data_IF_866011461264
#
_entry.id   IF_866011461264
#
_cell.length_a   1.000
_cell.length_b   1.000
_cell.length_c   1.000
_cell.angle_alpha   90.00
_cell.angle_beta   90.00
_cell.angle_gamma   90.00
#
_symmetry.space_group_name_H-M   'P 1'
#
loop_
_entity.id
_entity.type
_entity.pdbx_description
1 polymer ?
#
# COMPACT_ATOMS: atom_id res chain seq x y z
N UNK A 1 5.43 8.31 66.97
CA UNK A 1 5.32 7.06 65.85
C UNK A 1 3.90 7.25 65.14
N UNK A 2 4.17 7.52 63.31
CA UNK A 2 3.61 7.37 61.96
C UNK A 2 4.49 7.84 60.93
N UNK A 3 4.91 6.46 60.25
CA UNK A 3 5.54 6.61 58.86
C UNK A 3 4.55 6.46 58.31
N UNK A 4 4.33 7.57 57.41
CA UNK A 4 3.27 7.49 56.11
C UNK A 4 4.55 7.36 54.54
N UNK A 5 4.41 5.77 54.50
CA UNK A 5 5.01 5.47 53.37
C UNK A 5 4.97 6.07 52.02
N UNK A 6 5.57 6.77 51.07
CA UNK A 6 5.50 6.57 49.45
C UNK A 6 5.22 5.74 49.14
N UNK A 7 4.51 5.93 47.89
CA UNK A 7 3.95 5.31 47.13
C UNK A 7 3.52 6.22 45.65
N UNK A 8 4.81 6.53 44.74
CA UNK A 8 4.62 7.40 43.87
C UNK A 8 4.59 5.78 42.82
N UNK A 9 3.72 5.40 41.98
CA UNK A 9 3.87 4.48 41.19
C UNK A 9 3.76 5.20 39.82
N UNK A 10 5.04 5.18 39.09
CA UNK A 10 5.00 5.90 38.02
C UNK A 10 4.22 4.50 36.59
N UNK A 11 3.54 4.81 36.62
CA UNK A 11 2.74 4.12 35.10
C UNK A 11 3.86 4.45 34.08
N UNK A 12 4.57 3.71 33.32
CA UNK A 12 5.25 4.13 32.12
C UNK A 12 4.22 3.34 31.52
N UNK A 13 2.89 4.26 30.81
CA UNK A 13 2.31 3.88 29.90
C UNK A 13 3.36 4.06 28.34
N UNK A 14 3.91 2.96 27.89
CA UNK A 14 4.40 2.80 26.55
C UNK A 14 3.54 2.53 25.54
N UNK A 15 3.13 3.84 25.24
CA UNK A 15 2.34 3.87 23.78
C UNK A 15 3.52 3.84 23.03
N UNK A 16 3.30 2.26 22.44
CA UNK A 16 3.95 1.78 21.24
C UNK A 16 2.95 2.80 19.80
N UNK A 17 3.91 3.77 19.57
CA UNK A 17 3.69 3.96 18.40
C UNK A 17 4.41 3.36 17.37
N UNK A 18 3.50 2.60 16.60
CA UNK A 18 3.61 1.96 15.61
C UNK A 18 4.44 2.62 14.32
N UNK A 19 5.93 3.34 14.19
CA UNK A 19 6.34 3.72 13.88
C UNK A 19 6.52 3.12 12.47
N UNK A 20 5.66 3.30 11.23
CA UNK A 20 5.72 3.19 10.24
C UNK A 20 7.04 3.59 8.95
N UNK A 21 8.08 3.21 8.43
CA UNK A 21 8.76 3.62 7.40
C UNK A 21 8.28 4.21 6.34
N UNK A 22 8.70 5.64 6.16
CA UNK A 22 8.08 6.29 5.31
C UNK A 22 8.85 5.86 3.94
N UNK A 23 7.65 5.71 2.70
CA UNK A 23 8.46 5.51 1.26
C UNK A 23 9.25 6.79 1.12
N UNK A 24 10.39 6.37 0.37
CA UNK A 24 10.93 7.94 -0.24
C UNK A 24 11.30 7.38 -1.78
N UNK A 25 11.09 6.84 -2.32
CA UNK A 25 10.38 6.05 -3.67
C UNK A 25 10.34 5.23 -4.41
N UNK A 26 9.30 5.09 -5.47
CA UNK A 26 9.22 3.98 -6.24
C UNK A 26 8.31 4.47 -7.50
N UNK A 27 8.77 3.10 -8.79
CA UNK A 27 8.29 3.14 -9.64
C UNK A 27 6.60 2.94 -9.64
N UNK A 28 6.00 3.38 -10.69
CA UNK A 28 4.51 3.84 -10.87
C UNK A 28 4.43 3.64 -12.26
N UNK A 29 3.40 3.31 -12.23
CA UNK A 29 2.70 2.31 -13.66
C UNK A 29 1.46 2.61 -13.79
N UNK A 30 0.58 3.06 -15.12
CA UNK A 30 -1.04 3.01 -15.26
C UNK A 30 -1.25 2.21 -16.06
N UNK A 31 -2.46 1.07 -16.60
CA UNK A 31 -2.60 0.78 -17.61
C UNK A 31 -4.29 0.63 -17.50
N UNK A 32 -4.83 1.61 -19.10
CA UNK A 32 -6.05 1.92 -18.76
C UNK A 32 -6.85 0.77 -20.56
N UNK A 33 -7.44 0.32 -20.47
CA UNK A 33 -7.89 -0.94 -21.18
C UNK A 33 -9.00 -0.30 -21.57
N UNK A 34 -9.91 0.16 -22.90
CA UNK A 34 -10.96 0.36 -23.27
C UNK A 34 -11.49 -1.11 -23.24
N UNK A 35 -13.11 -1.19 -23.91
CA UNK A 35 -13.80 -2.23 -23.77
C UNK A 35 -13.32 -3.11 -24.83
N UNK A 36 -12.88 -4.38 -25.46
CA UNK A 36 -11.90 -5.41 -26.37
C UNK A 36 -13.01 -4.98 -27.10
N UNK A 37 -14.33 -4.13 -27.40
CA UNK A 37 -15.25 -3.87 -29.33
C UNK A 37 -14.75 -2.40 -29.55
N UNK A 38 -13.65 -1.59 -28.76
CA UNK A 38 -13.13 -0.59 -29.54
C UNK A 38 -12.29 -0.46 -29.48
N UNK A 39 -11.07 -1.68 -28.68
CA UNK A 39 -9.41 -1.92 -29.28
C UNK A 39 -8.79 -2.37 -27.99
N UNK A 40 -7.83 -3.45 -28.82
CA UNK A 40 -7.24 -4.00 -27.45
C UNK A 40 -6.07 -3.68 -26.49
N UNK A 41 -5.33 -2.62 -27.45
CA UNK A 41 -4.46 -1.90 -26.75
C UNK A 41 -4.84 -0.48 -25.54
N UNK A 42 -3.81 -0.78 -24.71
CA UNK A 42 -4.05 0.05 -23.69
C UNK A 42 -3.34 1.78 -23.47
N UNK A 43 -3.79 2.16 -23.07
CA UNK A 43 -3.26 3.29 -23.05
C UNK A 43 -2.29 3.64 -21.43
N UNK A 44 -0.96 3.91 -21.24
CA UNK A 44 -0.02 3.71 -20.69
C UNK A 44 0.75 4.68 -20.21
N UNK A 45 0.87 5.10 -18.77
CA UNK A 45 1.35 5.80 -18.45
C UNK A 45 2.52 5.09 -17.16
N UNK A 46 3.50 5.78 -17.08
CA UNK A 46 5.05 5.26 -16.30
C UNK A 46 6.07 6.64 -15.99
N UNK A 47 6.09 6.39 -14.56
CA UNK A 47 7.23 6.87 -13.61
C UNK A 47 8.01 6.49 -12.96
N UNK A 48 9.85 6.17 -13.34
CA UNK A 48 10.35 5.83 -12.85
C UNK A 48 11.48 6.31 -11.83
N UNK A 49 11.89 5.54 -10.75
CA UNK A 49 12.81 5.99 -9.65
C UNK A 49 12.02 7.25 -9.20
N UNK A 50 10.72 7.61 -9.18
CA UNK A 50 10.20 8.84 -8.45
C UNK A 50 10.70 9.43 -6.67
N UNK A 51 10.68 10.27 -6.53
CA UNK A 51 10.54 10.45 -5.21
C UNK A 51 9.56 10.94 -4.33
N UNK A 52 9.18 9.86 -3.62
CA UNK A 52 7.86 10.60 -2.58
C UNK A 52 7.78 11.54 -2.37
N UNK A 53 7.13 12.33 -3.09
CA UNK A 53 7.42 14.12 -2.71
C UNK A 53 5.99 14.42 -3.11
N UNK A 54 4.73 14.89 -1.78
CA UNK A 54 3.76 15.62 -1.76
C UNK A 54 2.62 16.09 -2.94
N UNK A 55 3.19 15.53 -3.64
CA UNK A 55 2.06 16.02 -5.55
C UNK A 55 2.20 14.25 -6.45
N UNK A 56 1.43 14.64 -7.11
CA UNK A 56 0.68 12.69 -7.94
C UNK A 56 2.14 12.87 -8.66
N UNK A 57 2.61 11.15 -8.61
CA UNK A 57 4.08 10.77 -8.42
C UNK A 57 3.63 9.89 -10.27
N UNK A 58 2.77 9.75 -10.32
CA UNK A 58 1.51 9.22 -11.86
C UNK A 58 0.93 10.26 -12.10
N UNK A 59 1.18 11.32 -13.71
CA UNK A 59 0.12 11.98 -14.25
C UNK A 59 0.02 12.01 -15.60
N UNK A 60 -0.32 12.81 -16.14
CA UNK A 60 -0.90 12.87 -17.40
C UNK A 60 0.78 13.02 -18.08
N UNK A 61 1.86 13.94 -17.87
CA UNK A 61 3.04 14.16 -18.44
C UNK A 61 3.66 12.69 -18.02
N UNK A 62 3.26 11.98 -17.53
CA UNK A 62 4.39 10.34 -17.56
C UNK A 62 3.10 9.34 -19.33
N UNK A 63 2.25 9.83 -19.77
CA UNK A 63 1.72 9.07 -20.71
C UNK A 63 3.55 8.49 -21.96
N UNK A 64 3.03 7.25 -21.96
CA UNK A 64 3.99 6.57 -22.98
C UNK A 64 3.76 6.07 -24.18
N UNK A 65 2.06 5.69 -23.94
CA UNK A 65 1.53 5.10 -25.13
C UNK A 65 -0.15 5.42 -24.63
N UNK A 66 -0.68 6.09 -25.87
CA UNK A 66 -2.42 6.62 -25.71
C UNK A 66 -3.09 5.94 -27.40
N UNK A 67 -3.20 4.56 -27.75
CA UNK A 67 -4.25 4.06 -28.56
C UNK A 67 -5.43 5.81 -29.23
N UNK A 68 -5.58 5.40 -30.62
CA UNK A 68 -6.33 6.89 -30.87
C UNK A 68 -7.71 6.46 -29.67
N UNK A 69 -8.02 7.55 -29.16
CA UNK A 69 -9.56 7.76 -28.74
C UNK A 69 -9.66 7.59 -27.29
N UNK A 70 -8.61 7.68 -26.66
CA UNK A 70 -8.48 7.07 -25.03
C UNK A 70 -9.07 8.82 -24.38
N UNK A 71 -9.81 9.19 -23.70
CA UNK A 71 -9.76 10.36 -23.06
C UNK A 71 -10.27 9.46 -21.06
N UNK A 72 -9.49 10.77 -20.08
CA UNK A 72 -10.34 10.59 -18.85
C UNK A 72 -8.90 9.86 -18.80
N UNK A 73 -8.29 9.55 -17.10
CA UNK A 73 -6.84 8.84 -16.56
C UNK A 73 -7.83 8.84 -14.72
N UNK A 74 -6.76 8.70 -14.08
CA UNK A 74 -6.12 8.72 -12.58
C UNK A 74 -4.80 8.76 -12.58
N UNK A 75 -4.37 10.01 -11.68
CA UNK A 75 -3.46 10.35 -10.72
C UNK A 75 -2.99 9.66 -9.89
N UNK A 76 -1.80 9.12 -9.76
CA UNK A 76 -1.27 8.09 -8.17
C UNK A 76 -0.35 9.18 -7.27
N UNK A 77 -0.59 9.11 -6.42
CA UNK A 77 0.35 10.06 -5.37
C UNK A 77 0.58 9.15 -4.50
N UNK A 78 1.87 8.44 -3.84
CA UNK A 78 2.02 7.93 -2.24
C UNK A 78 2.96 9.21 -1.94
N UNK A 79 1.89 9.31 -0.69
CA UNK A 79 2.48 10.09 0.42
C UNK A 79 4.03 9.06 1.31
N UNK A 80 4.45 10.14 2.15
CA UNK A 80 5.71 9.87 3.23
C UNK A 80 4.93 8.73 4.65
N UNK A 81 3.84 9.19 4.38
CA UNK A 81 2.60 8.11 5.55
C UNK A 81 2.37 6.62 5.02
N UNK A 82 3.18 6.36 3.45
CA UNK A 82 2.27 4.89 3.29
C UNK A 82 1.12 4.89 2.80
N UNK A 83 0.30 6.09 2.29
CA UNK A 83 -0.92 6.86 1.85
C UNK A 83 -0.98 6.65 0.44
N UNK A 84 -1.01 5.92 -0.51
CA UNK A 84 -1.83 5.77 -1.76
C UNK A 84 -2.85 6.66 -1.91
N UNK A 85 -3.15 7.72 -2.87
CA UNK A 85 -4.36 8.46 -3.39
C UNK A 85 -4.25 8.02 -4.98
N UNK A 86 -5.37 7.07 -5.70
CA UNK A 86 -5.71 7.36 -6.52
C UNK A 86 -6.74 8.67 -7.08
N UNK A 87 -6.67 9.55 -7.99
CA UNK A 87 -7.03 10.31 -8.07
C UNK A 87 -7.92 10.46 -9.75
N UNK A 88 -9.51 10.62 -9.91
CA UNK A 88 -10.34 10.72 -11.13
C UNK A 88 -10.01 12.04 -11.87
N UNK A 89 -9.18 11.94 -13.38
CA UNK A 89 -9.53 12.96 -14.17
C UNK A 89 -9.90 12.57 -14.98
N UNK A 90 -11.16 13.66 -15.58
CA UNK A 90 -11.65 14.08 -16.87
C UNK A 90 -11.74 14.48 -17.98
N UNK A 91 -10.61 15.62 -17.45
CA UNK A 91 -10.44 16.79 -18.21
C UNK A 91 -9.67 16.92 -20.20
N UNK A 92 -9.08 15.13 -20.23
CA UNK A 92 -9.32 14.70 -21.39
C UNK A 92 -10.38 14.31 -22.13
N UNK A 93 -10.27 15.31 -23.05
CA UNK A 93 -11.45 14.72 -24.63
C UNK A 93 -10.95 13.35 -25.33
N UNK A 94 -12.09 12.32 -25.11
CA UNK A 94 -11.96 10.72 -25.20
C UNK A 94 -12.80 9.70 -24.76
N UNK A 95 -12.72 9.02 -25.28
CA UNK A 95 -13.98 7.59 -24.69
C UNK A 95 -13.13 7.86 -22.90
N UNK A 96 -13.51 7.69 -22.28
CA UNK A 96 -13.34 7.36 -20.79
C UNK A 96 -14.07 6.30 -20.09
N UNK A 97 -14.81 5.32 -20.67
CA UNK A 97 -15.19 4.40 -20.39
C UNK A 97 -14.23 2.56 -20.67
N UNK A 98 -13.65 2.57 -19.38
CA UNK A 98 -12.65 1.57 -18.88
C UNK A 98 -13.55 0.35 -18.85
N UNK A 99 -12.76 -1.11 -19.18
CA UNK A 99 -13.09 -1.93 -19.02
C UNK A 99 -12.48 -2.91 -17.93
N UNK A 100 -11.01 -2.45 -17.56
CA UNK A 100 -10.11 -2.50 -17.16
C UNK A 100 -8.94 -1.38 -16.29
N UNK A 101 -8.58 -0.89 -15.36
CA UNK A 101 -7.53 -0.43 -15.01
C UNK A 101 -6.43 -1.23 -13.84
N UNK A 102 -5.38 -0.97 -14.39
CA UNK A 102 -4.37 -1.23 -13.33
C UNK A 102 -3.28 -0.40 -13.44
N UNK A 103 -3.24 -0.37 -11.52
CA UNK A 103 -1.79 0.44 -11.18
C UNK A 103 -1.35 -0.16 -10.04
N UNK A 104 -0.15 0.07 -10.82
CA UNK A 104 1.12 -0.92 -10.36
C UNK A 104 2.16 0.68 -9.39
N UNK A 105 2.13 0.23 -8.33
CA UNK A 105 3.72 0.84 -7.63
C UNK A 105 4.46 -0.01 -7.02
N UNK A 106 5.39 -0.03 -7.96
CA UNK A 106 6.74 -1.35 -7.72
C UNK A 106 8.17 -0.74 -7.01
N UNK A 107 8.89 -1.32 -6.80
CA UNK A 107 9.86 -1.03 -6.08
C UNK A 107 10.45 -0.06 -5.37
N UNK A 108 9.27 0.03 -4.08
CA UNK A 108 8.72 0.92 -3.06
C UNK A 108 9.79 0.66 -2.17
N UNK A 109 11.09 1.88 -1.62
CA UNK A 109 11.77 2.19 -0.91
C UNK A 109 11.66 2.41 0.11
N UNK A 110 11.69 1.68 1.35
CA UNK A 110 11.39 2.71 2.89
C UNK A 110 12.58 3.37 3.54
N UNK A 111 12.76 4.82 4.37
CA UNK A 111 13.61 4.91 4.91
C UNK A 111 14.06 4.11 5.82
N UNK A 112 13.71 3.18 6.46
CA UNK A 112 13.96 2.22 7.88
C UNK A 112 13.89 0.57 7.08
N UNK A 113 14.29 0.74 5.85
CA UNK A 113 14.42 -0.95 5.60
C UNK A 113 13.36 -1.85 5.68
N UNK A 114 11.69 -1.28 6.07
CA UNK A 114 11.00 -2.07 6.24
C UNK A 114 10.70 -2.56 4.65
N UNK A 115 9.14 -3.28 4.99
CA UNK A 115 8.47 -3.95 3.59
C UNK A 115 7.32 -4.04 4.36
N UNK A 116 6.57 -4.23 3.03
CA UNK A 116 4.87 -3.96 3.29
C UNK A 116 4.14 -5.21 3.64
N UNK A 117 3.32 -5.49 4.80
CA UNK A 117 3.00 -6.41 5.49
C UNK A 117 0.94 -6.60 4.83
N UNK A 118 1.04 -5.24 4.44
CA UNK A 118 -0.54 -5.61 4.37
C UNK A 118 -0.96 -4.17 3.27
N UNK A 119 -2.38 -4.02 3.00
CA UNK A 119 -2.62 -3.05 2.51
C UNK A 119 -4.23 -2.89 2.82
N UNK A 120 -4.51 -1.74 3.62
CA UNK A 120 -5.85 -1.64 4.03
C UNK A 120 -6.70 -0.75 3.03
N UNK A 121 -7.91 -1.03 2.75
CA UNK A 121 -8.52 0.42 1.61
C UNK A 121 -9.45 1.18 2.42
N UNK A 122 -8.78 2.18 2.30
CA UNK A 122 -9.09 3.27 3.54
C UNK A 122 -10.64 4.19 2.50
N UNK A 123 -10.75 4.09 1.85
CA UNK A 123 -11.66 4.80 0.50
C UNK A 123 -11.89 4.17 -0.50
N UNK A 124 -13.32 4.21 -1.21
CA UNK A 124 -13.42 3.72 -2.55
C UNK A 124 -14.52 4.68 -3.46
N UNK A 125 -14.14 6.01 -3.60
CA UNK A 125 -14.90 7.07 -4.78
C UNK A 125 -14.35 7.43 -5.96
N UNK A 126 -13.72 6.31 -6.73
CA UNK A 126 -12.97 6.90 -7.56
C UNK A 126 -13.58 6.55 -9.00
N UNK A 127 -14.41 5.89 -9.13
CA UNK A 127 -15.61 5.32 -10.19
C UNK A 127 -16.47 6.15 -9.94
N UNK A 128 -17.59 6.88 -11.22
CA UNK A 128 -18.73 7.32 -11.10
C UNK A 128 -19.58 6.58 -10.87
N UNK A 129 -20.73 7.47 -10.29
CA UNK A 129 -21.62 6.56 -9.47
C UNK A 129 -23.41 6.18 -10.56
N UNK A 130 -23.16 7.03 -11.81
CA UNK A 130 -23.93 7.61 -12.55
C UNK A 130 -24.56 5.95 -13.02
N UNK A 131 -26.16 6.43 -13.10
CA UNK A 131 -26.66 4.66 -13.75
C UNK A 131 -26.27 5.13 -15.41
N UNK A 132 -25.38 4.12 -15.59
CA UNK A 132 -24.48 3.66 -16.68
C UNK A 132 -23.21 3.33 -16.65
N UNK A 133 -22.55 3.20 -15.67
CA UNK A 133 -21.75 3.05 -15.38
C UNK A 133 -21.33 1.92 -13.67
N UNK A 134 -20.60 0.66 -14.04
CA UNK A 134 -20.65 -0.03 -13.04
C UNK A 134 -19.64 0.12 -11.83
N UNK A 135 -20.20 0.28 -10.47
CA UNK A 135 -19.75 0.58 -9.37
C UNK A 135 -18.65 -0.76 -9.19
N UNK A 136 -17.71 -1.03 -8.91
CA UNK A 136 -16.86 -2.24 -8.58
C UNK A 136 -15.95 -1.75 -7.21
N UNK A 137 -15.30 -2.60 -6.86
CA UNK A 137 -14.40 -2.51 -5.69
C UNK A 137 -13.00 -3.10 -6.44
N UNK A 138 -11.93 -2.67 -6.10
CA UNK A 138 -10.62 -2.96 -6.28
C UNK A 138 -10.59 -4.22 -6.05
N UNK A 139 -9.56 -4.92 -6.57
CA UNK A 139 -8.77 -6.09 -5.93
C UNK A 139 -6.83 -5.51 -5.95
N UNK A 140 -7.09 -5.76 -4.61
CA UNK A 140 -5.47 -5.15 -4.11
C UNK A 140 -4.75 -6.27 -3.70
N UNK A 141 -3.48 -6.17 -4.41
CA UNK A 141 -2.34 -7.12 -4.41
C UNK A 141 -1.18 -6.35 -3.68
N UNK A 142 -0.26 -6.76 -3.00
CA UNK A 142 0.75 -6.24 -2.30
C UNK A 142 2.03 -7.55 -2.83
N UNK A 143 3.15 -7.10 -2.31
CA UNK A 143 4.35 -7.78 -2.16
C UNK A 143 5.03 -7.21 -1.00
N UNK A 144 6.38 -7.60 -0.92
CA UNK A 144 6.99 -6.35 0.35
C UNK A 144 7.15 -5.44 -0.35
N UNK A 145 7.53 -5.18 -1.40
CA UNK A 145 7.73 -3.52 -2.47
C UNK A 145 6.97 -3.21 -3.07
N UNK A 146 5.80 -3.95 -3.47
CA UNK A 146 4.69 -3.27 -4.72
C UNK A 146 3.06 -4.06 -4.22
N UNK A 147 2.53 -2.93 -4.69
CA UNK A 147 0.94 -2.51 -4.50
C UNK A 147 0.45 -2.66 -6.45
N UNK A 148 -0.49 -3.97 -6.00
CA UNK A 148 -1.54 -3.76 -7.39
C UNK A 148 -2.53 -3.32 -6.96
N UNK A 149 -3.11 -2.69 -8.12
CA UNK A 149 -4.43 -2.09 -7.53
C UNK A 149 -5.37 -2.26 -9.08
N UNK A 150 -6.01 -3.10 -8.93
CA UNK A 150 -7.16 -3.92 -10.05
C UNK A 150 -8.54 -3.17 -10.22
N UNK A 151 -8.66 -2.32 -11.39
CA UNK A 151 -10.49 -2.38 -11.48
C UNK A 151 -10.69 -3.21 -12.73
N UNK A 152 -11.43 -4.38 -12.67
CA UNK A 152 -11.82 -4.71 -13.32
C UNK A 152 -13.71 -5.34 -13.64
N UNK A 153 -14.23 -4.65 -14.96
CA UNK A 153 -15.24 -5.04 -14.63
C UNK A 153 -15.94 -6.46 -15.48
N UNK A 154 -14.81 -7.15 -15.95
CA UNK A 154 -15.17 -8.10 -17.04
C UNK A 154 -15.69 -7.57 -18.83
N UNK A 155 -16.19 -8.86 -18.90
CA UNK A 155 -17.05 -8.81 -20.39
C UNK A 155 -18.03 -7.91 -20.62
N UNK A 156 -18.09 -7.03 -21.82
CA UNK A 156 -19.38 -6.12 -21.41
C UNK A 156 -20.03 -5.34 -21.07
N UNK A 157 -18.98 -4.56 -19.60
CA UNK A 157 -19.45 -3.79 -19.20
C UNK A 157 -18.15 -2.64 -19.04
N UNK A 158 -18.32 -1.58 -18.56
CA UNK A 158 -17.73 -0.35 -18.50
C UNK A 158 -17.78 0.47 -16.79
N UNK A 159 -16.47 1.03 -17.16
CA UNK A 159 -16.78 2.00 -15.55
C UNK A 159 -15.68 3.26 -15.89
N UNK A 160 -16.52 4.58 -15.75
CA UNK A 160 -15.63 5.37 -15.74
C UNK A 160 -14.98 5.88 -14.72
N UNK A 161 -13.76 7.27 -14.54
CA UNK A 161 -13.53 7.73 -13.02
C UNK A 161 -13.97 8.72 -13.21
N UNK A 162 -14.56 9.27 -11.53
CA UNK A 162 -15.01 10.72 -11.33
C UNK A 162 -14.40 11.90 -11.48
N UNK A 163 -14.43 12.84 -11.94
CA UNK A 163 -13.83 13.91 -12.01
C UNK A 163 -13.67 14.38 -10.66
N UNK A 164 -12.31 14.50 -10.30
CA UNK A 164 -11.76 14.65 -8.76
C UNK A 164 -12.69 13.27 -7.55
N UNK A 165 -13.09 12.83 -8.20
CA UNK A 165 -12.98 11.62 -7.15
C UNK A 165 -12.32 10.59 -6.65
N UNK A 166 -11.66 10.07 -5.53
CA UNK A 166 -11.06 8.95 -5.14
C UNK A 166 -10.72 7.96 -4.18
N UNK A 167 -10.01 7.33 -4.23
CA UNK A 167 -9.69 6.33 -3.51
C UNK A 167 -8.66 6.13 -3.25
N UNK A 168 -8.39 5.69 -1.35
CA UNK A 168 -7.16 5.87 -1.14
C UNK A 168 -7.32 4.68 -0.16
N UNK A 169 -5.41 4.06 -0.25
CA UNK A 169 -5.36 2.80 0.11
C UNK A 169 -3.72 2.79 1.34
N UNK A 170 -3.65 2.40 2.22
CA UNK A 170 -3.02 2.44 3.42
C UNK A 170 -1.92 1.54 3.29
N UNK A 171 -0.54 2.01 3.23
CA UNK A 171 0.17 0.82 3.42
C UNK A 171 0.75 0.13 4.83
N UNK A 172 0.52 -0.98 5.62
CA UNK A 172 0.96 -1.23 6.13
C UNK A 172 2.63 -2.06 6.25
N UNK A 173 3.20 -1.00 7.11
CA UNK A 173 4.89 -1.88 7.13
C UNK A 173 5.24 -2.35 8.56
N UNK A 174 6.51 -2.97 7.99
CA UNK A 174 6.89 -3.06 9.51
C UNK A 174 8.63 -4.05 9.12
N UNK A 175 9.55 -4.19 10.03
CA UNK A 175 10.60 -4.60 10.04
C UNK A 175 10.39 -6.06 9.56
N UNK A 176 11.01 -6.62 8.41
CA UNK A 176 11.14 -8.00 8.10
C UNK A 176 11.51 -9.29 9.42
N UNK A 177 11.21 -9.71 9.45
CA UNK A 177 11.12 -10.70 10.63
C UNK A 177 12.58 -11.58 10.27
N UNK A 178 13.19 -11.14 11.46
CA UNK A 178 14.97 -11.73 10.89
C UNK A 178 14.81 -13.07 11.47
N UNK A 179 15.26 -13.55 11.08
CA UNK A 179 14.61 -15.83 11.54
C UNK A 179 15.89 -15.53 12.63
N UNK A 180 15.73 -15.90 13.74
CA UNK A 180 16.31 -15.86 14.77
C UNK A 180 17.51 -16.82 14.07
N UNK A 181 18.93 -16.64 14.49
CA UNK A 181 19.86 -17.91 14.38
C UNK A 181 19.89 -18.75 15.16
N UNK A 182 19.88 -19.66 14.45
CA UNK A 182 19.21 -21.23 15.47
C UNK A 182 20.35 -21.15 16.92
N UNK A 183 21.23 -20.66 17.37
CA UNK A 183 22.11 -20.44 18.55
C UNK A 183 21.37 -19.46 20.04
N UNK A 184 19.94 -18.92 19.31
CA UNK A 184 18.85 -17.99 20.41
C UNK A 184 18.08 -18.83 20.72
N UNK A 185 17.49 -20.12 20.39
CA UNK A 185 16.58 -21.16 20.95
C UNK A 185 17.59 -22.44 21.59
N UNK A 186 18.82 -22.12 21.00
CA UNK A 186 19.84 -23.24 21.70
C UNK A 186 20.46 -22.34 23.42
N UNK A 187 20.78 -21.36 23.10
CA UNK A 187 20.92 -20.45 24.38
C UNK A 187 19.20 -20.26 25.44
N UNK A 188 18.47 -19.97 25.31
CA UNK A 188 17.81 -20.19 25.96
C UNK A 188 17.28 -21.54 26.49
N UNK A 189 17.35 -22.51 25.51
CA UNK A 189 17.49 -23.79 26.10
C UNK A 189 18.75 -24.95 27.36
N UNK A 190 19.41 -23.48 27.01
CA UNK A 190 20.26 -24.15 27.94
C UNK A 190 20.27 -23.66 29.38
N UNK A 191 19.41 -22.27 29.11
CA UNK A 191 19.67 -21.18 30.37
C UNK A 191 18.15 -22.51 31.12
N UNK A 192 17.54 -22.41 30.44
CA UNK A 192 16.42 -24.05 31.02
C UNK A 192 16.53 -24.36 31.79
N UNK A 193 17.88 -25.32 30.84
CA UNK A 193 18.06 -26.81 31.63
C UNK A 193 19.24 -26.41 32.75
N UNK A 194 20.36 -25.60 32.74
CA UNK A 194 20.81 -24.61 33.91
C UNK A 194 19.91 -24.68 35.23
N UNK A 195 18.79 -23.85 34.96
CA UNK A 195 17.73 -23.82 36.18
C UNK A 195 17.55 -25.09 36.77
N UNK A 196 17.14 -25.84 36.03
CA UNK A 196 16.20 -27.41 36.69
C UNK A 196 17.55 -27.62 37.41
N UNK A 197 18.74 -28.12 36.43
CA UNK A 197 19.68 -28.66 37.14
C UNK A 197 20.30 -27.79 38.66
N UNK A 198 19.97 -27.04 38.49
CA UNK A 198 20.01 -26.15 40.05
C UNK A 198 19.17 -26.51 40.86
N UNK A 199 18.31 -26.25 40.82
CA UNK A 199 16.66 -26.56 41.85
C UNK A 199 17.32 -28.24 42.23
N UNK A 200 17.91 -29.50 41.41
CA UNK A 200 17.85 -30.57 41.93
C UNK A 200 19.30 -30.92 42.54
N UNK A 201 19.80 -29.75 42.85
CA UNK A 201 21.05 -29.85 43.62
C UNK A 201 20.95 -29.34 45.01
N UNK A 202 19.95 -28.82 44.90
CA UNK A 202 19.56 -27.88 46.65
C UNK A 202 18.30 -28.16 47.77
N UNK A 203 18.04 -29.36 46.87
CA UNK A 203 16.77 -30.03 47.40
C UNK A 203 17.66 -32.06 47.95
N UNK A 204 18.59 -31.95 47.73
CA UNK A 204 19.13 -33.50 48.19
C UNK A 204 20.36 -33.18 49.17
#
# INVERSE_FOLDING_TARGET
>A
MLRILIAAGIAAAALSAEAHAAPISANFRAELSLPEAIGPDARVFEALAEPVAGAPDLDATNEIANPERYGGFATVDLDSSGLITLTGDQSEAGFADDQLAVFTISDIVFDAGETILGVDVASSGLLDPDPGFVVIAPLVEFTANSVTITYDVGDGEFFQFLDGGASTFALKTGAAAVPLPVGGALLLGALAALGVARRRRVAA
#
